data_IF_030778387321
#
_entry.id   IF_030778387321
#
_cell.length_a   1.000
_cell.length_b   1.000
_cell.length_c   1.000
_cell.angle_alpha   90.00
_cell.angle_beta   90.00
_cell.angle_gamma   90.00
#
_symmetry.space_group_name_H-M   'P 1'
#
loop_
_entity.id
_entity.type
_entity.pdbx_description
1 polymer ?
#
# COMPACT_ATOMS: atom_id res chain seq x y z
N UNK A 1 -11.46 10.85 16.06
CA UNK A 1 -10.71 11.87 15.89
C UNK A 1 -10.26 11.71 14.44
N UNK A 2 -10.20 10.18 13.82
CA UNK A 2 -9.91 9.70 12.71
C UNK A 2 -10.54 10.11 11.79
N UNK A 3 -12.13 10.64 11.89
CA UNK A 3 -12.50 11.26 10.85
C UNK A 3 -12.41 12.37 10.23
N UNK A 4 -11.68 13.56 11.56
CA UNK A 4 -11.68 14.40 10.82
C UNK A 4 -9.95 15.00 10.07
N UNK A 5 -9.16 14.04 10.81
CA UNK A 5 -8.16 13.67 10.02
C UNK A 5 -8.12 13.37 8.71
N UNK A 6 -9.45 12.77 8.40
CA UNK A 6 -9.51 11.91 6.99
C UNK A 6 -9.49 13.37 6.37
N UNK A 7 -10.75 13.73 7.12
CA UNK A 7 -11.09 15.21 5.98
C UNK A 7 -10.42 16.17 5.42
N UNK A 8 -9.69 16.50 6.70
CA UNK A 8 -8.24 17.33 6.50
C UNK A 8 -7.27 16.91 5.16
N UNK A 9 -7.45 15.51 5.23
CA UNK A 9 -6.24 15.00 4.53
C UNK A 9 -6.81 14.92 3.04
N UNK A 10 -7.85 15.06 3.22
CA UNK A 10 -8.74 14.82 2.02
C UNK A 10 -8.61 16.07 1.29
N UNK A 11 -9.08 17.07 1.91
CA UNK A 11 -8.80 18.76 1.65
C UNK A 11 -7.41 18.78 0.99
N UNK A 12 -6.72 18.53 1.92
CA UNK A 12 -5.32 18.82 1.21
C UNK A 12 -4.75 18.43 -0.22
N UNK A 13 -5.27 17.09 -0.38
CA UNK A 13 -5.22 16.16 -1.27
C UNK A 13 -5.84 16.91 -2.59
N UNK A 14 -7.24 17.00 -2.56
CA UNK A 14 -8.10 18.00 -3.49
C UNK A 14 -7.19 19.07 -3.63
N UNK A 15 -6.37 19.99 -2.77
CA UNK A 15 -5.57 21.15 -3.39
C UNK A 15 -4.45 20.95 -4.58
N UNK A 16 -4.08 19.79 -3.84
CA UNK A 16 -2.95 19.49 -4.86
C UNK A 16 -3.22 18.26 -6.16
N UNK A 17 -4.31 17.82 -5.98
CA UNK A 17 -4.89 17.06 -7.39
C UNK A 17 -5.44 18.45 -8.17
N UNK A 18 -5.89 19.45 -7.66
CA UNK A 18 -5.86 21.41 -8.35
C UNK A 18 -4.66 21.68 -8.95
N UNK A 19 -3.91 21.51 -8.80
CA UNK A 19 -2.51 21.58 -9.36
C UNK A 19 -1.93 20.72 -10.30
N UNK A 20 -2.15 19.42 -10.34
CA UNK A 20 -2.01 17.96 -10.79
C UNK A 20 -2.90 18.38 -11.71
N UNK A 21 -3.82 18.47 -11.93
CA UNK A 21 -5.15 18.88 -13.21
C UNK A 21 -4.38 19.75 -14.09
N UNK A 22 -3.97 20.91 -13.63
CA UNK A 22 -3.92 22.51 -14.01
C UNK A 22 -2.81 22.01 -14.85
N UNK A 23 -1.76 20.86 -14.53
CA UNK A 23 -0.64 20.49 -15.55
C UNK A 23 -0.91 19.57 -16.18
N UNK A 24 -2.24 19.31 -16.55
CA UNK A 24 -2.85 18.23 -17.49
C UNK A 24 -2.13 16.70 -17.34
N UNK A 25 -2.50 16.32 -16.24
CA UNK A 25 -1.93 14.97 -15.74
C UNK A 25 -3.11 14.26 -15.54
N UNK A 26 -3.73 13.06 -15.84
CA UNK A 26 -4.72 11.80 -15.97
C UNK A 26 -4.75 11.16 -14.34
N UNK A 27 -5.50 11.06 -13.74
CA UNK A 27 -5.11 9.45 -12.85
C UNK A 27 -4.34 8.60 -13.02
N UNK A 28 -4.61 7.78 -14.33
CA UNK A 28 -3.79 6.84 -14.60
C UNK A 28 -2.40 7.13 -15.15
N UNK A 29 -1.89 8.71 -15.09
CA UNK A 29 -0.51 9.25 -15.42
C UNK A 29 -0.39 9.10 -13.81
N UNK A 30 -0.70 9.72 -12.92
CA UNK A 30 -0.53 9.60 -11.49
C UNK A 30 0.01 8.22 -10.94
N UNK A 31 -0.87 7.43 -11.31
CA UNK A 31 -0.95 6.01 -11.14
C UNK A 31 0.44 5.00 -11.53
N UNK A 32 0.99 5.74 -12.24
CA UNK A 32 1.45 5.21 -13.29
C UNK A 32 3.17 6.07 -12.78
N UNK A 33 3.40 7.48 -11.90
CA UNK A 33 4.11 7.74 -11.56
C UNK A 33 4.08 7.41 -10.09
N UNK A 34 3.37 6.93 -9.11
CA UNK A 34 2.88 6.25 -8.44
C UNK A 34 4.02 4.76 -8.34
N UNK A 35 3.09 4.03 -9.53
CA UNK A 35 4.52 2.27 -9.49
C UNK A 35 6.01 2.73 -9.75
N UNK A 36 6.58 3.55 -10.60
CA UNK A 36 7.91 4.10 -10.50
C UNK A 36 8.30 4.53 -9.18
N UNK A 37 7.68 5.22 -8.02
CA UNK A 37 8.48 5.42 -7.03
C UNK A 37 8.50 4.38 -6.45
N UNK A 38 7.44 3.30 -6.63
CA UNK A 38 7.38 1.68 -5.75
C UNK A 38 8.89 1.06 -6.47
N UNK A 39 8.70 1.03 -8.02
CA UNK A 39 9.78 0.44 -8.47
C UNK A 39 11.69 0.60 -8.10
N UNK A 40 11.62 2.06 -7.33
CA UNK A 40 12.90 2.81 -7.71
C UNK A 40 13.10 2.69 -5.44
N UNK A 41 11.74 2.22 -4.96
CA UNK A 41 11.64 2.15 -3.45
C UNK A 41 12.44 0.32 -3.13
N UNK A 42 11.64 -0.42 -3.79
CA UNK A 42 12.14 -1.85 -3.68
C UNK A 42 13.77 -1.71 -3.94
N UNK A 43 14.30 -1.30 -5.47
CA UNK A 43 15.88 -1.19 -5.85
C UNK A 43 16.40 -0.86 -4.66
N UNK A 44 16.19 0.50 -4.38
CA UNK A 44 16.99 0.75 -3.10
C UNK A 44 16.86 0.09 -1.60
N UNK A 45 15.58 -0.49 -1.84
CA UNK A 45 15.51 -1.57 -0.32
C UNK A 45 16.76 -2.91 -0.85
N UNK A 46 16.56 -3.25 -2.10
CA UNK A 46 17.32 -4.14 -2.81
C UNK A 46 18.85 -4.31 -2.60
N UNK A 47 19.01 -2.88 -2.70
CA UNK A 47 20.60 -2.42 -3.03
C UNK A 47 20.96 -1.46 -1.48
N UNK A 48 20.72 -2.02 -0.49
CA UNK A 48 20.59 -0.71 0.89
C UNK A 48 22.13 -0.95 1.00
N UNK A 49 23.16 -1.85 0.78
CA UNK A 49 24.44 -2.27 1.64
C UNK A 49 25.49 -1.37 0.54
N UNK A 50 25.01 -0.41 -0.21
CA UNK A 50 25.55 0.65 -0.91
C UNK A 50 25.52 1.56 0.00
N UNK A 51 24.61 1.77 0.74
CA UNK A 51 24.93 3.32 1.46
C UNK A 51 23.46 3.01 2.50
N UNK A 52 23.78 2.86 3.91
CA UNK A 52 22.26 2.59 5.01
C UNK A 52 21.95 3.68 4.36
N UNK A 53 21.80 5.20 4.18
CA UNK A 53 20.89 5.72 3.87
C UNK A 53 19.51 5.84 3.09
N UNK A 54 20.24 4.80 1.85
CA UNK A 54 19.12 4.30 0.95
C UNK A 54 18.04 3.66 1.24
N UNK A 55 17.93 3.05 2.70
CA UNK A 55 16.64 2.38 3.32
C UNK A 55 15.50 3.82 3.92
N UNK A 56 16.13 4.75 4.12
CA UNK A 56 14.80 5.70 4.85
C UNK A 56 14.53 6.44 2.89
N UNK A 57 15.54 6.42 2.10
CA UNK A 57 14.90 7.26 0.99
C UNK A 57 14.23 6.16 0.35
N UNK A 58 14.16 4.94 0.57
CA UNK A 58 13.19 3.55 0.00
C UNK A 58 11.88 3.59 0.60
N UNK A 59 11.67 4.06 2.04
CA UNK A 59 10.74 4.28 2.89
C UNK A 59 9.90 5.67 2.16
N UNK A 60 10.28 6.41 2.27
CA UNK A 60 9.95 8.06 1.40
C UNK A 60 9.27 7.78 0.07
N UNK A 61 9.91 7.18 -0.67
CA UNK A 61 9.31 6.94 -2.12
C UNK A 61 8.28 6.18 -1.90
N UNK A 62 8.38 5.18 -1.27
CA UNK A 62 6.89 3.89 -0.76
C UNK A 62 5.80 5.08 -0.18
N UNK A 63 6.37 6.39 0.53
CA UNK A 63 5.06 7.16 1.55
C UNK A 63 4.53 7.76 -0.01
N UNK A 64 5.60 7.94 -0.77
CA UNK A 64 5.32 9.16 -2.03
C UNK A 64 3.90 7.95 -3.18
N UNK A 65 4.66 7.03 -3.66
CA UNK A 65 3.72 6.42 -4.47
C UNK A 65 2.53 5.89 -3.48
N UNK A 66 2.07 5.84 -2.20
CA UNK A 66 0.78 5.67 -1.06
C UNK A 66 0.33 7.21 -2.09
N UNK A 67 0.82 8.23 -1.41
CA UNK A 67 0.61 9.32 -1.53
C UNK A 67 -0.43 9.49 -3.36
N UNK A 68 0.33 9.04 -4.62
CA UNK A 68 -0.71 9.48 -6.15
C UNK A 68 -1.47 8.60 -6.10
N UNK A 69 -1.45 7.51 -5.53
CA UNK A 69 -2.89 6.04 -5.45
C UNK A 69 -4.10 7.07 -4.71
N UNK A 70 -3.27 7.94 -3.61
CA UNK A 70 -4.55 8.66 -2.99
C UNK A 70 -4.87 10.02 -3.94
N UNK A 71 -4.31 10.60 -4.59
CA UNK A 71 -4.31 11.66 -5.24
C UNK A 71 -5.22 11.11 -6.10
N UNK A 72 -4.51 10.03 -7.15
CA UNK A 72 -5.26 9.96 -8.63
C UNK A 72 -6.79 9.63 -8.20
N UNK A 73 -6.99 8.74 -7.23
CA UNK A 73 -8.50 8.48 -7.03
C UNK A 73 -9.77 10.13 -6.37
N UNK A 74 -8.78 10.84 -5.62
CA UNK A 74 -9.07 12.22 -5.52
C UNK A 74 -9.04 13.22 -7.15
N UNK A 75 -8.31 13.00 -7.77
CA UNK A 75 -8.20 13.71 -9.40
C UNK A 75 -9.53 12.89 -9.99
N UNK A 76 -9.71 11.39 -9.93
CA UNK A 76 -10.59 10.70 -10.71
C UNK A 76 -12.01 11.09 -10.12
N UNK A 77 -12.22 11.40 -9.14
CA UNK A 77 -13.64 11.99 -8.50
C UNK A 77 -13.84 13.20 -8.60
N UNK A 78 -13.30 14.22 -8.44
CA UNK A 78 -13.61 15.71 -8.37
C UNK A 78 -13.40 16.45 -10.21
N UNK A 79 -13.25 15.28 -11.32
CA UNK A 79 -13.29 16.04 -12.46
C UNK A 79 -13.95 15.20 -13.39
N UNK A 80 -14.59 13.96 -13.05
CA UNK A 80 -15.26 13.19 -13.11
C UNK A 80 -14.91 12.12 -14.26
N UNK A 81 -13.54 11.61 -13.85
CA UNK A 81 -12.39 11.32 -15.01
C UNK A 81 -12.70 9.81 -14.46
N UNK A 82 -13.78 9.33 -13.29
CA UNK A 82 -13.78 8.16 -12.59
C UNK A 82 -14.24 6.90 -13.84
N UNK A 83 -13.56 6.04 -14.03
CA UNK A 83 -13.75 4.67 -15.00
C UNK A 83 -13.54 3.28 -14.11
N UNK A 84 -14.56 2.29 -14.89
CA UNK A 84 -14.02 0.80 -14.51
C UNK A 84 -12.89 0.09 -14.63
N UNK A 85 -12.12 0.91 -16.15
CA UNK A 85 -10.84 0.33 -15.98
C UNK A 85 -9.34 1.03 -15.32
N UNK A 86 -10.06 2.23 -14.83
CA UNK A 86 -9.25 2.93 -14.33
C UNK A 86 -8.73 1.91 -12.96
N UNK A 87 -10.36 2.31 -12.08
CA UNK A 87 -10.15 1.12 -10.78
C UNK A 87 -9.60 -0.19 -11.28
N UNK A 88 -9.64 -0.64 -11.92
CA UNK A 88 -8.98 -2.29 -12.71
C UNK A 88 -7.66 -1.72 -12.36
N UNK A 89 -6.91 -0.93 -13.15
CA UNK A 89 -5.96 -0.56 -13.36
C UNK A 89 -5.16 0.08 -12.06
N UNK A 90 -5.57 0.63 -11.39
CA UNK A 90 -5.15 1.05 -9.84
C UNK A 90 -5.27 -0.07 -8.76
N UNK A 91 -5.97 -0.59 -8.79
CA UNK A 91 -5.77 -1.47 -8.08
C UNK A 91 -4.89 -2.95 -8.17
N UNK A 92 -4.94 -2.87 -10.13
CA UNK A 92 -3.81 -3.76 -10.11
C UNK A 92 -2.36 -3.49 -9.54
N UNK A 93 -1.94 -2.22 -10.13
CA UNK A 93 -0.91 -1.59 -9.51
C UNK A 93 -0.33 -1.60 -8.38
N UNK A 94 -1.31 -1.55 -7.15
CA UNK A 94 -1.17 -1.52 -5.97
C UNK A 94 -0.52 -2.94 -5.53
N UNK A 95 -1.56 -3.77 -6.18
CA UNK A 95 -0.37 -4.87 -5.93
C UNK A 95 0.71 -5.50 -6.44
N UNK A 96 0.86 -4.45 -7.39
CA UNK A 96 2.21 -5.10 -7.55
C UNK A 96 3.72 -3.85 -7.21
N UNK A 97 3.19 -2.64 -6.74
CA UNK A 97 3.72 -1.87 -5.85
C UNK A 97 4.07 -2.62 -4.79
N UNK A 98 2.93 -3.05 -4.05
CA UNK A 98 3.36 -3.74 -2.51
C UNK A 98 4.39 -4.89 -2.98
N UNK A 99 4.10 -5.89 -3.56
CA UNK A 99 4.94 -6.89 -4.04
C UNK A 99 6.03 -6.85 -3.72
N UNK A 100 6.41 -5.71 -5.31
CA UNK A 100 8.35 -5.21 -5.68
C UNK A 100 8.89 -4.50 -4.36
N UNK A 101 8.33 -3.66 -3.42
CA UNK A 101 8.76 -3.43 -2.35
C UNK A 101 8.99 -4.33 -1.35
N UNK A 102 8.45 -5.50 -0.95
CA UNK A 102 8.68 -6.39 0.01
C UNK A 102 9.29 -7.70 -0.75
N UNK A 103 9.69 -7.94 -2.16
CA UNK A 103 10.58 -8.22 -2.74
C UNK A 103 11.85 -7.69 -2.50
N UNK A 104 12.10 -6.22 -2.77
CA UNK A 104 12.85 -5.65 -2.30
C UNK A 104 13.79 -5.71 -0.81
N UNK A 105 13.00 -5.56 -0.34
CA UNK A 105 13.19 -5.54 1.19
C UNK A 105 13.75 -7.40 1.20
N UNK A 106 12.71 -8.40 1.11
CA UNK A 106 13.56 -9.89 0.57
C UNK A 106 14.92 -10.15 0.15
N UNK A 107 14.75 -9.34 -0.98
CA UNK A 107 16.45 -9.35 -2.19
C UNK A 107 17.66 -8.43 -1.02
N UNK A 108 17.37 -7.54 -0.22
CA UNK A 108 18.13 -7.04 0.37
C UNK A 108 18.66 -7.38 1.59
N UNK A 109 17.99 -8.30 2.22
CA UNK A 109 18.17 -9.18 3.24
C UNK A 109 17.89 -8.07 4.72
N UNK A 110 17.26 -7.46 4.30
CA UNK A 110 16.96 -6.87 5.80
C UNK A 110 15.40 -7.01 6.79
N UNK A 111 14.79 -7.96 6.26
CA UNK A 111 14.27 -9.20 7.15
C UNK A 111 14.49 -10.79 6.71
N UNK A 112 13.85 -11.50 7.76
CA UNK A 112 13.75 -13.11 7.40
C UNK A 112 13.18 -13.52 6.60
N UNK A 113 13.85 -14.15 5.86
CA UNK A 113 12.65 -14.89 4.35
C UNK A 113 11.46 -15.34 4.63
N UNK A 114 11.04 -16.01 5.92
CA UNK A 114 9.76 -16.64 5.80
C UNK A 114 8.60 -15.45 6.61
N UNK A 115 9.40 -14.39 7.08
CA UNK A 115 8.27 -13.18 7.63
C UNK A 115 8.17 -12.56 6.14
N UNK A 116 8.89 -12.69 5.64
CA UNK A 116 8.75 -11.71 4.60
C UNK A 116 7.74 -12.23 3.03
N UNK A 117 8.35 -13.58 3.26
CA UNK A 117 6.94 -14.61 1.99
C UNK A 117 5.86 -14.30 2.64
N UNK A 118 5.86 -14.28 4.01
CA UNK A 118 4.04 -14.67 4.84
C UNK A 118 3.87 -13.04 4.87
N UNK A 119 3.97 -11.86 4.85
CA UNK A 119 3.60 -10.59 4.47
C UNK A 119 3.54 -10.68 3.12
N UNK A 120 4.29 -11.23 1.91
CA UNK A 120 3.85 -10.83 0.80
C UNK A 120 2.42 -11.56 0.43
N UNK A 121 2.41 -12.71 0.56
CA UNK A 121 1.31 -13.83 0.60
C UNK A 121 0.02 -13.22 1.23
N UNK A 122 0.09 -12.23 3.01
CA UNK A 122 -0.72 -12.12 3.13
C UNK A 122 -1.01 -10.62 2.62
N UNK A 123 -0.52 -9.50 2.16
CA UNK A 123 -1.44 -8.53 1.49
C UNK A 123 -1.53 -8.70 -0.01
N UNK A 124 -0.98 -9.98 -0.69
CA UNK A 124 -2.11 -10.72 -1.27
C UNK A 124 -3.61 -10.88 -0.81
N UNK A 125 -3.61 -11.79 -0.40
CA UNK A 125 -4.52 -12.06 0.70
C UNK A 125 -5.65 -11.34 1.00
N UNK A 126 -5.23 -10.22 1.37
CA UNK A 126 -5.89 -9.53 2.00
C UNK A 126 -6.92 -8.74 0.69
N UNK A 127 -6.07 -8.11 -0.33
CA UNK A 127 -6.60 -7.03 -1.24
C UNK A 127 -7.59 -8.88 -2.35
N UNK A 128 -7.22 -9.68 -2.32
CA UNK A 128 -8.08 -11.14 -2.92
C UNK A 128 -9.54 -11.48 -2.42
N UNK A 129 -9.23 -11.72 -0.94
CA UNK A 129 -10.57 -11.81 -0.25
C UNK A 129 -11.47 -10.56 -0.17
N UNK A 130 -10.87 -9.40 0.14
CA UNK A 130 -12.30 -8.55 -0.18
C UNK A 130 -12.62 -8.29 -1.98
N UNK A 131 -11.49 -8.52 -2.72
CA UNK A 131 -11.96 -8.72 -3.84
C UNK A 131 -13.59 -9.92 -4.44
N UNK A 132 -12.66 -10.96 -4.21
CA UNK A 132 -13.36 -11.87 -4.36
C UNK A 132 -15.36 -12.04 -3.46
N UNK A 133 -15.16 -11.55 -2.40
CA UNK A 133 -16.12 -11.34 -1.36
C UNK A 133 -17.25 -10.14 -1.72
N UNK A 134 -16.33 -9.12 -2.88
CA UNK A 134 -17.08 -7.83 -3.20
C UNK A 134 -17.52 -8.96 -4.43
N UNK A 135 -17.08 -10.15 -4.75
CA UNK A 135 -17.68 -9.81 -6.33
C UNK A 135 -18.87 -11.38 -5.78
N UNK A 136 -19.06 -11.84 -4.79
CA UNK A 136 -20.24 -12.91 -4.27
C UNK A 136 -20.95 -11.70 -3.45
N UNK A 137 -21.17 -10.64 -3.69
CA UNK A 137 -22.37 -10.04 -3.34
C UNK A 137 -22.49 -9.07 -1.84
N UNK A 138 -21.01 -9.75 -1.51
CA UNK A 138 -20.39 -9.21 0.00
C UNK A 138 -20.14 -7.57 0.12
N UNK A 139 -20.29 -6.69 1.32
CA UNK A 139 -20.02 -5.15 1.29
C UNK A 139 -18.43 -6.10 2.43
N UNK A 140 -17.38 -5.90 1.75
CA UNK A 140 -16.17 -6.17 2.32
C UNK A 140 -15.29 -5.01 3.18
N UNK A 141 -15.52 -3.85 2.94
CA UNK A 141 -15.24 -2.60 3.23
C UNK A 141 -14.68 -2.68 4.67
N UNK A 142 -13.89 -2.12 5.08
CA UNK A 142 -13.43 -1.80 6.27
C UNK A 142 -13.49 -3.45 7.00
N UNK A 143 -13.16 -4.33 6.93
CA UNK A 143 -13.38 -5.79 7.35
C UNK A 143 -11.50 -6.14 7.51
N UNK A 144 -11.16 -6.31 8.84
CA UNK A 144 -9.39 -6.36 8.64
C UNK A 144 -8.66 -5.82 9.93
N UNK A 145 -7.52 -5.66 10.17
CA UNK A 145 -6.91 -4.99 11.51
C UNK A 145 -5.93 -4.02 10.45
N UNK A 146 -4.98 -4.23 8.91
CA UNK A 146 -4.41 -3.78 8.15
C UNK A 146 -5.02 -3.89 6.86
N UNK A 147 -5.43 -2.14 5.91
CA UNK A 147 -5.62 -1.98 5.31
C UNK A 147 -3.87 -1.65 4.27
N UNK A 148 -4.20 -1.18 3.37
CA UNK A 148 -3.13 -0.70 2.52
C UNK A 148 -2.23 0.13 2.40
N UNK A 149 -3.16 1.42 3.44
CA UNK A 149 -2.25 2.76 3.49
C UNK A 149 -1.90 2.28 5.24
N UNK A 150 -2.19 1.22 5.83
CA UNK A 150 -1.48 0.79 7.10
C UNK A 150 0.25 -0.02 6.97
N UNK A 151 -0.17 -0.65 5.93
CA UNK A 151 1.34 -1.31 5.68
C UNK A 151 2.16 -0.09 4.72
N UNK A 152 1.48 0.56 4.25
CA UNK A 152 2.64 1.70 3.71
C UNK A 152 3.16 2.31 4.83
N UNK A 153 2.44 2.80 6.03
CA UNK A 153 3.09 3.42 6.82
C UNK A 153 3.86 2.93 7.95
N UNK A 154 3.69 1.87 8.41
CA UNK A 154 4.53 1.01 8.88
C UNK A 154 5.66 0.48 8.34
N UNK A 155 5.87 0.30 7.04
CA UNK A 155 7.06 -0.14 6.39
C UNK A 155 7.76 0.75 6.27
N UNK A 156 7.10 2.12 6.07
CA UNK A 156 7.93 3.64 5.62
C UNK A 156 8.55 3.56 7.25
N UNK A 157 7.65 3.76 8.50
CA UNK A 157 8.03 4.09 9.38
C UNK A 157 8.96 3.15 10.12
N UNK A 158 9.49 2.00 10.05
CA UNK A 158 10.52 1.43 10.61
C UNK A 158 11.80 1.11 9.28
N UNK A 159 11.76 2.13 8.31
CA UNK A 159 12.88 2.89 7.43
C UNK A 159 13.61 3.54 7.90
N UNK A 160 12.51 4.47 8.37
CA UNK A 160 13.34 5.68 9.13
C UNK A 160 13.92 5.21 10.10
N UNK A 161 13.94 4.52 11.59
CA UNK A 161 13.90 3.51 12.73
C UNK A 161 15.24 2.79 11.77
N UNK A 162 15.32 2.45 11.25
CA UNK A 162 16.66 1.84 10.40
C UNK A 162 17.86 2.21 10.76
N UNK A 163 17.80 3.65 10.79
CA UNK A 163 19.26 4.54 11.10
C UNK A 163 19.45 4.30 12.18
N UNK A 164 18.49 4.26 13.33
CA UNK A 164 18.48 3.44 14.79
C UNK A 164 18.64 2.74 14.76
N UNK A 165 18.29 1.61 14.63
CA UNK A 165 17.92 0.01 14.53
C UNK A 165 18.05 -1.24 13.15
N UNK A 166 19.31 -1.28 12.81
CA UNK A 166 19.57 -1.77 11.71
C UNK A 166 18.19 -3.30 11.68
N UNK A 167 17.79 -3.98 12.77
CA UNK A 167 16.40 -4.82 12.64
C UNK A 167 15.13 -4.37 12.98
N UNK A 168 14.80 -3.07 12.38
CA UNK A 168 13.49 -2.12 12.57
C UNK A 168 12.85 -2.24 11.24
N UNK A 169 13.34 -2.22 10.36
CA UNK A 169 12.83 -3.12 8.90
C UNK A 169 12.36 -4.49 9.10
N UNK A 170 12.83 -5.71 9.69
CA UNK A 170 12.32 -7.15 10.17
C UNK A 170 11.32 -7.18 11.06
N UNK A 171 11.47 -6.23 12.47
CA UNK A 171 10.61 -5.92 13.04
C UNK A 171 8.85 -5.70 12.36
N UNK A 172 9.09 -4.54 11.49
CA UNK A 172 8.07 -3.88 10.50
C UNK A 172 7.82 -5.38 9.57
N UNK A 173 8.29 -6.16 8.90
CA UNK A 173 8.02 -7.09 8.23
C UNK A 173 7.11 -8.32 9.12
N UNK A 174 7.57 -8.44 10.21
CA UNK A 174 7.18 -9.57 10.94
C UNK A 174 5.56 -8.63 11.37
N UNK A 175 5.59 -7.65 12.07
CA UNK A 175 4.45 -7.04 12.72
C UNK A 175 3.44 -7.30 11.08
N UNK A 176 3.43 -6.66 9.51
CA UNK A 176 3.17 -6.71 8.88
C UNK A 176 2.24 -7.90 8.13
N UNK A 177 3.31 -8.90 8.15
CA UNK A 177 2.64 -10.70 8.30
C UNK A 177 1.72 -11.11 8.92
N UNK A 178 1.99 -10.51 10.29
CA UNK A 178 0.69 -11.17 11.13
C UNK A 178 -0.36 -10.20 10.79
N UNK A 179 -0.63 -9.30 10.92
CA UNK A 179 -1.86 -8.04 10.76
C UNK A 179 -2.15 -8.42 9.48
N UNK A 180 -1.37 -8.80 8.40
CA UNK A 180 -2.21 -8.92 6.87
C UNK A 180 -2.82 -10.51 6.71
N UNK A 181 -1.82 -11.55 7.27
CA UNK A 181 -2.98 -12.88 8.32
C UNK A 181 -4.40 -12.75 8.88
N UNK A 182 -3.89 -12.41 9.62
CA UNK A 182 -4.96 -12.02 10.66
C UNK A 182 -6.36 -10.96 10.05
N UNK A 183 -6.09 -9.92 9.21
CA UNK A 183 -6.90 -10.06 8.15
C UNK A 183 -7.19 -10.44 7.67
N UNK A 184 -6.62 -11.11 6.85
CA UNK A 184 -7.27 -12.73 5.95
C UNK A 184 -8.12 -13.67 6.83
N UNK A 185 -8.23 -13.89 7.90
CA UNK A 185 -8.89 -15.19 8.89
C UNK A 185 -10.01 -14.13 9.02
N UNK A 186 -10.03 -12.80 9.32
CA UNK A 186 -11.11 -12.04 10.08
C UNK A 186 -12.26 -11.83 8.36
N UNK A 187 -11.84 -11.78 7.40
CA UNK A 187 -12.26 -11.74 6.18
C UNK A 187 -13.05 -13.51 5.78
N UNK A 188 -12.43 -14.42 5.93
CA UNK A 188 -13.00 -15.06 5.56
C UNK A 188 -14.09 -16.01 6.85
N UNK A 189 -13.91 -15.24 8.00
CA UNK A 189 -14.73 -15.78 9.17
C UNK A 189 -15.86 -14.76 8.98
N UNK A 190 -15.82 -13.75 8.07
CA UNK A 190 -17.07 -12.60 8.30
C UNK A 190 -17.52 -13.17 6.96
N UNK A 191 -17.16 -13.86 5.70
CA UNK A 191 -17.76 -14.02 4.97
C UNK A 191 -18.36 -15.74 5.16
N UNK A 192 -17.84 -16.83 5.82
CA UNK A 192 -18.70 -17.79 6.63
C UNK A 192 -20.18 -17.09 7.18
N UNK A 193 -19.77 -16.41 7.95
CA UNK A 193 -21.47 -15.76 8.48
C UNK A 193 -22.20 -15.30 7.59
N UNK A 194 -21.91 -14.74 6.36
CA UNK A 194 -22.82 -14.05 5.46
C UNK A 194 -23.17 -15.01 4.99
N UNK A 195 -22.63 -16.09 4.21
CA UNK A 195 -23.10 -16.68 3.02
C UNK A 195 -23.62 -17.95 3.15
N UNK A 196 -23.71 -18.35 5.06
CA UNK A 196 -24.15 -19.58 5.40
C UNK A 196 -25.78 -19.32 5.85
N UNK A 197 -26.05 -18.41 5.46
CA UNK A 197 -27.55 -17.65 5.66
C UNK A 197 -28.11 -17.85 4.18
#
# INVERSE_FOLDING_TARGET
MLTRIKVRFQVWVAGVAGFAHKMGLSPNTVSIIGIVFAVVSALMYSVWRISTVLVPFAGLLLLLSGFCDALDGVLAEKWGKTTVFGAFLDSTLDRYSDALVICGIIIGGLCNILWGLAALIGSFLVSYTRARGEASGMKMISIGLAERAERIIILAAVSFLFLVNADAVNYGVILLAVLANLSVLQRILYARKMLNH
#
